data_IF_877122405944
#
_entry.id   IF_877122405944
#
_cell.length_a   1.000
_cell.length_b   1.000
_cell.length_c   1.000
_cell.angle_alpha   90.00
_cell.angle_beta   90.00
_cell.angle_gamma   90.00
#
_symmetry.space_group_name_H-M   'P 1'
#
loop_
_entity.id
_entity.type
_entity.pdbx_description
1 polymer ?
#
# COMPACT_ATOMS: atom_id res chain seq x y z
N UNK A 1 14.08 -2.42 14.68
CA UNK A 1 12.79 -2.41 15.30
C UNK A 1 12.27 -3.23 15.09
N UNK A 2 11.44 -4.29 16.78
CA UNK A 2 11.17 -5.29 15.99
C UNK A 2 9.71 -5.45 15.75
N UNK A 3 9.29 -6.39 15.16
CA UNK A 3 8.13 -6.36 14.20
C UNK A 3 6.97 -6.29 15.03
N UNK A 4 7.02 -6.75 16.32
CA UNK A 4 5.75 -6.90 17.17
C UNK A 4 5.66 -5.49 18.01
N UNK A 5 6.29 -4.90 17.94
CA UNK A 5 5.96 -2.72 18.23
C UNK A 5 5.79 -2.25 17.08
N UNK A 6 5.78 -2.97 16.06
CA UNK A 6 5.11 -2.57 14.48
C UNK A 6 3.58 -2.68 14.22
N UNK A 7 3.23 -4.18 14.98
CA UNK A 7 2.03 -4.32 15.20
C UNK A 7 1.23 -3.79 16.03
N UNK A 8 1.89 -3.65 17.49
CA UNK A 8 1.13 -3.44 18.46
C UNK A 8 0.75 -1.74 18.07
N UNK A 9 1.06 -1.40 17.52
CA UNK A 9 0.89 0.08 17.02
C UNK A 9 -0.42 0.25 15.70
N UNK A 10 -0.72 -0.93 15.34
CA UNK A 10 -1.51 -1.14 14.07
C UNK A 10 -3.29 -1.35 14.55
N UNK A 11 -4.01 -0.12 14.93
CA UNK A 11 -5.11 0.03 15.19
C UNK A 11 -6.17 -0.38 14.17
N UNK A 12 -7.73 -0.79 14.70
CA UNK A 12 -8.47 -0.79 13.46
C UNK A 12 -8.94 0.37 12.63
N UNK A 13 -9.36 0.92 11.54
CA UNK A 13 -9.96 1.74 11.11
C UNK A 13 -11.16 2.81 11.86
N UNK A 14 -11.44 4.11 11.53
CA UNK A 14 -12.71 4.66 12.76
C UNK A 14 -13.99 4.10 11.63
N UNK A 15 -14.26 2.90 12.06
CA UNK A 15 -15.75 3.03 11.60
C UNK A 15 -16.71 4.18 11.53
N UNK A 16 -16.98 4.70 12.62
CA UNK A 16 -17.86 6.34 12.68
C UNK A 16 -17.38 7.11 11.58
N UNK A 17 -16.32 7.41 10.90
CA UNK A 17 -15.87 8.26 10.24
C UNK A 17 -16.18 7.63 9.02
N UNK A 18 -15.92 6.27 8.74
CA UNK A 18 -16.48 5.44 7.58
C UNK A 18 -18.04 5.70 7.20
N UNK A 19 -18.45 5.14 7.75
CA UNK A 19 -20.15 5.74 7.92
C UNK A 19 -20.48 7.15 7.55
N UNK A 20 -19.56 7.90 8.22
CA UNK A 20 -20.40 9.16 7.40
C UNK A 20 -20.08 9.63 6.89
N UNK A 21 -18.77 9.65 6.38
CA UNK A 21 -18.42 9.38 4.94
C UNK A 21 -18.93 8.74 3.70
N UNK A 22 -19.76 7.63 4.39
CA UNK A 22 -20.42 7.13 3.61
C UNK A 22 -22.08 8.02 3.30
N UNK A 23 -22.43 8.47 4.32
CA UNK A 23 -23.63 8.94 4.27
C UNK A 23 -23.69 10.15 3.54
N UNK A 24 -22.16 11.08 3.71
CA UNK A 24 -22.09 12.51 3.12
C UNK A 24 -22.35 12.24 0.75
N UNK A 25 -21.89 10.65 0.83
CA UNK A 25 -22.15 10.23 -0.73
C UNK A 25 -23.18 10.10 -1.40
N UNK A 26 -23.76 9.64 0.28
CA UNK A 26 -25.51 9.15 -0.45
C UNK A 26 -26.47 10.45 -0.47
N UNK A 27 -25.98 11.51 0.36
CA UNK A 27 -26.68 12.69 0.35
C UNK A 27 -25.81 13.67 -1.05
N UNK A 28 -25.13 13.44 -1.82
CA UNK A 28 -24.83 13.94 -3.51
C UNK A 28 -25.98 14.21 -4.19
N UNK A 29 -25.78 15.31 -4.63
CA UNK A 29 -26.71 15.21 -5.74
C UNK A 29 -26.36 14.52 -6.91
N UNK A 30 -26.50 13.22 -6.80
CA UNK A 30 -26.13 11.65 -7.93
C UNK A 30 -27.11 10.73 -7.22
N UNK A 31 -27.59 9.83 -7.76
CA UNK A 31 -27.60 8.64 -7.76
C UNK A 31 -26.96 7.88 -6.29
N UNK A 32 -27.49 7.30 -5.67
CA UNK A 32 -26.64 6.06 -4.39
C UNK A 32 -25.94 5.23 -4.85
N UNK A 33 -24.77 5.37 -4.92
CA UNK A 33 -23.79 4.38 -5.05
C UNK A 33 -23.61 4.49 -6.29
N UNK A 34 -23.34 5.73 -7.39
CA UNK A 34 -23.67 6.10 -8.29
C UNK A 34 -21.89 5.77 -8.67
N UNK A 35 -20.70 6.15 -8.00
CA UNK A 35 -19.27 6.02 -7.88
C UNK A 35 -18.82 5.01 -7.70
N UNK A 36 -19.52 3.61 -6.71
CA UNK A 36 -19.38 2.24 -6.95
C UNK A 36 -18.06 2.13 -6.20
N UNK A 37 -17.13 1.52 -6.31
CA UNK A 37 -15.73 1.28 -5.29
C UNK A 37 -14.95 2.45 -5.12
N UNK A 38 -15.50 3.28 -5.49
CA UNK A 38 -14.80 4.88 -5.24
C UNK A 38 -15.01 5.53 -4.12
N UNK A 39 -16.53 5.43 -4.11
CA UNK A 39 -17.34 5.96 -2.50
C UNK A 39 -16.69 4.53 -1.62
N UNK A 40 -16.51 3.57 -1.96
CA UNK A 40 -16.44 2.58 -0.45
C UNK A 40 -14.80 3.17 -0.46
N UNK A 41 -13.77 3.02 -1.09
CA UNK A 41 -12.58 3.25 -0.70
C UNK A 41 -11.76 4.97 0.28
N UNK A 42 -13.13 5.98 -0.73
CA UNK A 42 -12.80 7.24 0.15
C UNK A 42 -13.46 7.08 1.29
N UNK A 43 -14.46 6.41 1.29
CA UNK A 43 -14.80 6.29 2.78
C UNK A 43 -14.38 5.36 3.77
N UNK A 44 -13.33 4.40 3.27
CA UNK A 44 -12.26 3.69 3.87
C UNK A 44 -11.36 4.77 4.26
N UNK A 45 -10.72 5.28 3.32
CA UNK A 45 -9.96 6.32 3.63
C UNK A 45 -10.50 7.24 4.32
N UNK A 46 -11.13 8.22 4.95
CA UNK A 46 -11.88 8.69 5.76
C UNK A 46 -11.76 8.15 7.15
N UNK A 47 -12.08 6.98 7.19
CA UNK A 47 -11.61 5.74 8.71
C UNK A 47 -10.13 5.53 8.79
N UNK A 48 -9.62 5.75 7.94
CA UNK A 48 -7.75 5.42 8.22
C UNK A 48 -7.23 6.69 8.96
N UNK A 49 -8.03 7.75 8.26
CA UNK A 49 -7.64 9.03 8.92
C UNK A 49 -8.13 9.82 10.05
N UNK A 50 -9.30 9.01 10.40
CA UNK A 50 -10.51 9.73 11.94
C UNK A 50 -11.03 10.76 11.30
N UNK A 51 -11.09 11.33 9.67
CA UNK A 51 -11.71 12.54 9.35
C UNK A 51 -12.87 12.39 8.24
N UNK A 52 -13.64 13.20 8.16
CA UNK A 52 -14.80 12.96 6.88
C UNK A 52 -15.36 13.81 6.23
N UNK A 53 -14.77 14.84 6.96
CA UNK A 53 -15.10 16.42 6.55
C UNK A 53 -13.79 16.68 5.49
N UNK A 54 -14.60 17.65 3.90
CA UNK A 54 -13.76 17.82 3.23
C UNK A 54 -12.63 18.33 3.49
N UNK A 55 -13.20 19.39 4.47
CA UNK A 55 -11.87 20.71 4.82
C UNK A 55 -10.79 19.80 5.66
N UNK A 56 -10.90 18.50 6.18
CA UNK A 56 -9.98 18.42 7.10
C UNK A 56 -9.25 17.09 6.08
N UNK A 57 -9.79 17.14 4.81
CA UNK A 57 -8.79 16.10 4.00
C UNK A 57 -7.79 16.89 2.96
N UNK A 58 -6.29 16.85 3.07
CA UNK A 58 -5.91 17.29 2.41
C UNK A 58 -5.51 16.27 1.11
N UNK A 59 -5.35 16.44 -0.08
CA UNK A 59 -4.87 15.72 -1.06
C UNK A 59 -3.57 15.01 -0.75
N UNK A 60 -3.39 13.66 -0.61
CA UNK A 60 -2.18 12.65 0.09
C UNK A 60 -0.79 13.22 -1.01
N UNK A 61 0.34 13.33 -0.10
CA UNK A 61 1.64 12.94 -1.20
C UNK A 61 1.78 11.50 -1.04
N UNK A 62 2.37 11.00 -2.26
CA UNK A 62 1.95 9.65 -2.81
C UNK A 62 3.23 9.27 -3.65
N UNK A 63 3.59 8.26 -2.90
CA UNK A 63 4.80 7.53 -4.19
C UNK A 63 4.32 6.23 -4.68
N UNK A 64 5.07 5.32 -6.12
CA UNK A 64 5.27 4.32 -5.98
C UNK A 64 6.40 3.83 -5.66
N UNK A 65 6.31 2.79 -4.52
CA UNK A 65 7.42 1.68 -4.26
C UNK A 65 7.34 0.63 -5.24
N UNK A 66 8.79 0.63 -5.75
CA UNK A 66 8.59 -0.64 -6.74
C UNK A 66 9.82 -1.65 -6.01
N UNK A 67 9.19 -2.86 -5.49
CA UNK A 67 10.22 -3.73 -4.69
C UNK A 67 10.85 -4.50 -6.03
N UNK A 68 11.85 -5.25 -5.72
CA UNK A 68 12.95 -5.52 -6.21
C UNK A 68 14.05 -6.21 -5.53
N UNK A 69 14.49 -7.32 -5.99
CA UNK A 69 15.73 -8.05 -5.62
C UNK A 69 17.03 -7.56 -6.52
N UNK A 70 18.12 -8.20 -5.68
CA UNK A 70 19.37 -7.82 -6.08
C UNK A 70 19.47 -8.02 -7.89
N UNK A 71 19.13 -9.48 -8.37
CA UNK A 71 18.49 -9.57 -9.97
C UNK A 71 18.17 -8.37 -10.81
N UNK A 72 16.94 -7.83 -10.13
CA UNK A 72 16.59 -6.96 -10.48
C UNK A 72 17.65 -5.50 -10.53
N UNK A 73 18.39 -5.44 -10.31
CA UNK A 73 19.67 -4.30 -9.68
C UNK A 73 19.60 -3.20 -10.66
N UNK A 74 20.02 -3.71 -11.92
CA UNK A 74 19.88 -2.95 -13.43
C UNK A 74 18.54 -1.79 -14.00
N UNK A 75 17.32 -2.68 -13.88
CA UNK A 75 16.18 -2.17 -13.75
C UNK A 75 15.78 -0.86 -12.54
N UNK A 76 16.28 -1.57 -10.98
CA UNK A 76 15.93 -0.80 -10.33
C UNK A 76 17.12 0.72 -10.07
N UNK A 77 18.13 0.30 -10.75
CA UNK A 77 18.85 1.55 -11.55
C UNK A 77 18.26 2.83 -12.47
N UNK A 78 17.60 2.20 -13.56
CA UNK A 78 17.02 2.85 -14.16
C UNK A 78 15.59 3.74 -13.63
N UNK A 79 15.19 3.34 -12.51
CA UNK A 79 14.08 3.76 -11.81
C UNK A 79 14.36 4.67 -10.78
N UNK A 80 15.46 4.63 -10.01
CA UNK A 80 16.71 5.32 -9.53
C UNK A 80 17.56 6.85 -10.29
N UNK A 81 17.70 6.35 -11.35
CA UNK A 81 17.84 7.42 -12.52
C UNK A 81 16.54 8.15 -13.14
N UNK A 82 15.89 7.67 -13.08
CA UNK A 82 14.49 8.33 -13.37
C UNK A 82 14.41 8.45 -15.01
N UNK A 83 14.51 7.09 -15.46
CA UNK A 83 15.04 7.09 -16.91
C UNK A 83 13.85 5.53 -17.25
N UNK A 84 12.57 5.07 -16.36
CA UNK A 84 11.87 4.20 -17.02
C UNK A 84 10.69 4.70 -16.98
N UNK A 85 9.68 4.13 -17.88
CA UNK A 85 8.52 4.91 -17.76
C UNK A 85 7.47 5.16 -17.24
N UNK A 86 7.26 4.40 -15.99
CA UNK A 86 7.08 4.27 -14.83
C UNK A 86 7.63 5.93 -13.77
N UNK A 87 8.47 6.60 -13.87
CA UNK A 87 8.71 7.40 -13.58
C UNK A 87 8.30 8.86 -13.97
N UNK A 88 7.85 8.87 -14.97
CA UNK A 88 7.27 9.79 -16.12
C UNK A 88 5.49 9.47 -15.49
N UNK A 89 5.05 8.49 -15.55
CA UNK A 89 3.29 8.60 -14.97
C UNK A 89 3.38 8.79 -13.53
N UNK A 90 4.53 8.42 -12.67
CA UNK A 90 4.31 8.93 -11.56
C UNK A 90 4.22 10.11 -11.36
N UNK A 91 5.04 10.78 -11.77
CA UNK A 91 5.32 12.54 -11.86
C UNK A 91 4.28 13.24 -12.37
N UNK A 92 3.64 12.61 -13.36
CA UNK A 92 2.03 13.32 -14.26
C UNK A 92 1.02 13.02 -13.00
N UNK A 93 0.98 12.11 -12.26
CA UNK A 93 0.19 11.68 -10.56
C UNK A 93 0.56 12.86 -9.57
N UNK A 94 1.91 13.70 -9.31
CA UNK A 94 2.47 14.05 -8.81
C UNK A 94 3.13 13.71 -7.66
N UNK A 95 3.31 12.36 -7.48
CA UNK A 95 4.07 11.31 -7.37
C UNK A 95 5.77 11.04 -7.52
N UNK A 96 6.47 9.78 -6.97
CA UNK A 96 7.79 9.68 -7.42
C UNK A 96 7.41 8.08 -7.76
N UNK A 97 8.16 7.54 -8.37
CA UNK A 97 8.65 5.98 -8.20
C UNK A 97 9.77 5.91 -7.95
N UNK A 98 9.93 4.86 -6.60
CA UNK A 98 11.08 4.60 -5.75
C UNK A 98 11.26 3.31 -5.83
N UNK A 99 12.67 2.80 -6.13
CA UNK A 99 12.99 1.29 -6.38
C UNK A 99 13.71 0.89 -5.17
N UNK A 100 12.86 -0.16 -4.50
CA UNK A 100 13.58 -0.65 -3.13
C UNK A 100 14.15 -1.85 -3.71
N UNK A 101 15.53 -1.86 -3.08
CA UNK A 101 16.32 -3.18 -3.27
C UNK A 101 16.43 -4.00 -1.86
N UNK A 102 15.72 -5.31 -1.94
CA UNK A 102 15.85 -5.93 -0.75
C UNK A 102 17.03 -6.84 -1.10
N UNK A 103 18.11 -6.52 0.41
CA UNK A 103 19.04 -7.24 0.76
C UNK A 103 19.37 -8.28 1.16
N UNK A 104 17.77 -8.29 2.22
CA UNK A 104 18.17 -9.69 3.37
C UNK A 104 18.07 -11.27 3.04
N UNK A 105 18.67 -11.98 3.57
CA UNK A 105 18.85 -13.46 3.85
C UNK A 105 17.91 -14.18 4.14
N UNK A 106 17.08 -13.52 5.59
CA UNK A 106 16.25 -14.16 6.18
C UNK A 106 14.93 -13.09 6.28
N UNK A 107 13.70 -14.54 6.61
CA UNK A 107 12.48 -13.63 6.45
C UNK A 107 12.58 -12.88 7.41
N UNK A 108 13.21 -12.60 8.59
CA UNK A 108 13.35 -12.01 10.18
C UNK A 108 13.75 -10.59 9.38
N UNK A 109 14.89 -10.88 9.31
CA UNK A 109 15.85 -9.34 8.31
C UNK A 109 14.72 -8.90 7.43
N UNK A 110 14.34 -9.40 6.48
CA UNK A 110 13.45 -8.60 5.68
C UNK A 110 12.17 -8.26 5.86
N UNK A 111 11.58 -9.11 6.86
CA UNK A 111 10.16 -7.92 7.39
C UNK A 111 11.00 -6.75 7.83
N UNK A 112 11.86 -6.88 9.29
CA UNK A 112 12.65 -5.60 9.46
C UNK A 112 13.20 -4.73 8.23
N UNK A 113 13.26 -5.23 7.31
CA UNK A 113 13.92 -4.27 6.55
C UNK A 113 12.92 -3.69 5.65
N UNK A 114 11.80 -4.39 5.30
CA UNK A 114 10.90 -4.09 4.64
C UNK A 114 10.38 -2.39 5.67
N UNK A 115 9.64 -2.97 6.73
CA UNK A 115 9.36 -2.03 7.54
C UNK A 115 10.13 -0.57 8.04
N UNK A 116 11.53 -0.91 7.71
CA UNK A 116 12.42 0.14 8.07
C UNK A 116 12.34 1.00 7.11
N UNK A 117 12.91 0.66 5.51
CA UNK A 117 12.46 1.20 4.50
C UNK A 117 11.23 1.99 4.04
N UNK A 118 10.23 1.77 4.35
CA UNK A 118 8.62 2.63 4.46
C UNK A 118 8.82 2.97 5.13
N UNK A 119 9.17 2.98 6.75
CA UNK A 119 9.31 4.09 7.88
C UNK A 119 10.06 5.15 7.27
N UNK A 120 10.97 5.09 6.83
CA UNK A 120 12.12 6.30 6.18
C UNK A 120 11.55 7.36 5.32
N UNK A 121 11.33 6.53 4.56
CA UNK A 121 10.61 6.53 3.40
C UNK A 121 8.75 7.72 3.80
N UNK A 122 8.30 7.86 4.74
CA UNK A 122 6.74 8.13 5.09
C UNK A 122 7.62 8.74 5.68
N UNK A 123 8.45 9.10 6.74
CA UNK A 123 9.11 10.26 7.76
C UNK A 123 9.19 11.55 6.84
N UNK A 124 10.78 11.13 5.81
CA UNK A 124 11.02 12.23 5.44
C UNK A 124 10.37 12.87 3.88
N UNK A 125 9.46 12.20 3.60
CA UNK A 125 8.47 12.73 2.36
C UNK A 125 7.02 12.80 2.98
N UNK A 126 6.69 12.85 4.16
CA UNK A 126 5.64 12.85 4.50
C UNK A 126 4.38 12.74 3.79
N UNK A 127 4.09 11.18 3.19
CA UNK A 127 3.80 10.72 2.65
C UNK A 127 2.63 9.90 3.27
N UNK A 128 1.10 10.42 2.14
CA UNK A 128 -0.03 10.23 3.08
C UNK A 128 -0.61 8.23 2.04
N UNK A 129 0.39 8.31 0.90
CA UNK A 129 -0.80 7.09 0.15
C UNK A 129 0.79 6.94 -0.25
N UNK A 130 0.79 5.44 -0.32
CA UNK A 130 1.45 4.47 -0.94
C UNK A 130 1.42 3.41 -1.95
N UNK A 131 2.46 3.19 -3.42
CA UNK A 131 1.93 2.25 -4.22
C UNK A 131 2.62 1.52 -4.19
N UNK A 132 2.17 -0.13 -4.37
CA UNK A 132 3.30 -1.07 -4.17
C UNK A 132 3.28 -1.65 -5.43
N UNK A 133 4.56 -1.89 -6.18
CA UNK A 133 4.68 -2.58 -8.05
C UNK A 133 5.85 -3.58 -6.97
N UNK A 134 6.16 -4.67 -7.43
CA UNK A 134 7.02 -5.72 -7.65
C UNK A 134 8.08 -6.09 -8.99
N UNK A 135 9.04 -6.24 -9.20
CA UNK A 135 9.84 -6.45 -10.01
C UNK A 135 10.03 -7.39 -10.05
N UNK A 136 10.40 -8.60 -9.07
CA UNK A 136 10.81 -9.57 -8.37
C UNK A 136 9.68 -10.57 -8.74
N UNK A 137 10.35 -11.82 -9.36
CA UNK A 137 9.83 -13.04 -9.37
C UNK A 137 8.26 -13.08 -8.24
N UNK A 138 7.30 -13.37 -8.68
CA UNK A 138 6.16 -13.43 -8.07
C UNK A 138 6.56 -14.50 -6.24
N UNK A 139 7.67 -15.59 -7.09
CA UNK A 139 8.12 -16.25 -5.99
C UNK A 139 9.27 -16.36 -5.13
N UNK A 140 9.70 -14.62 -5.25
CA UNK A 140 10.53 -14.10 -4.35
C UNK A 140 10.30 -14.49 -2.75
N UNK A 141 10.75 -15.03 -2.07
CA UNK A 141 10.50 -15.34 -0.84
C UNK A 141 10.68 -13.96 -0.15
N UNK A 142 12.04 -13.35 0.05
CA UNK A 142 12.53 -12.39 0.65
C UNK A 142 11.87 -10.94 0.52
N UNK A 143 11.69 -10.80 -0.85
CA UNK A 143 10.81 -9.18 -1.53
C UNK A 143 9.69 -9.24 -1.28
N UNK A 144 8.64 -10.34 -1.06
CA UNK A 144 7.57 -10.95 -0.73
C UNK A 144 7.64 -10.63 1.01
N UNK A 145 8.18 -11.12 1.74
CA UNK A 145 8.50 -10.54 3.40
C UNK A 145 8.67 -8.80 3.37
N UNK A 146 9.96 -9.00 2.90
CA UNK A 146 9.73 -7.07 3.05
C UNK A 146 8.84 -6.48 2.39
N UNK A 147 7.79 -6.68 1.82
CA UNK A 147 6.93 -5.59 1.29
C UNK A 147 5.75 -6.49 2.70
N UNK A 148 5.66 -7.31 3.11
CA UNK A 148 5.20 -7.36 4.34
C UNK A 148 5.36 -6.51 5.85
N UNK A 149 6.52 -6.41 5.75
CA UNK A 149 6.99 -5.31 6.80
C UNK A 149 6.92 -4.02 6.37
N UNK A 150 7.01 -3.65 5.64
CA UNK A 150 6.65 -2.36 4.52
C UNK A 150 4.95 -2.26 4.68
N UNK A 151 4.37 -3.44 4.11
CA UNK A 151 2.51 -3.05 4.54
C UNK A 151 2.52 -3.02 5.90
N UNK A 152 2.93 -3.76 7.26
CA UNK A 152 2.98 -3.55 8.46
C UNK A 152 3.07 -2.27 8.78
N UNK A 153 4.42 -1.85 9.12
CA UNK A 153 5.01 0.03 8.69
C UNK A 153 3.90 0.93 8.32
N UNK A 154 3.16 0.77 7.42
CA UNK A 154 2.41 1.56 6.77
C UNK A 154 1.13 1.78 7.63
N UNK A 155 0.81 0.71 8.04
CA UNK A 155 -0.52 0.55 8.68
C UNK A 155 -0.15 1.19 9.86
N UNK A 156 0.36 0.86 10.81
CA UNK A 156 0.94 1.37 12.28
C UNK A 156 1.16 2.92 11.79
N UNK A 157 1.35 3.23 10.82
CA UNK A 157 1.45 4.82 10.20
C UNK A 157 0.27 5.51 9.84
N UNK A 158 -0.85 5.00 10.11
CA UNK A 158 -2.03 4.90 9.37
C UNK A 158 -1.96 5.48 7.73
N UNK A 159 -1.18 5.04 6.96
CA UNK A 159 -0.57 5.24 5.16
C UNK A 159 -1.58 4.21 4.97
N UNK A 160 -2.00 4.35 3.45
CA UNK A 160 -3.10 3.54 3.47
C UNK A 160 -2.25 3.04 1.91
N UNK A 161 -2.12 1.48 1.60
CA UNK A 161 -1.48 1.04 0.65
C UNK A 161 -2.04 0.67 -0.75
N UNK A 162 -1.98 0.92 -1.82
CA UNK A 162 -2.26 0.75 -3.25
C UNK A 162 -1.60 -0.75 -3.33
N UNK A 163 -2.28 -1.81 -3.74
CA UNK A 163 -1.83 -3.14 -4.07
C UNK A 163 -1.84 -3.13 -5.50
N UNK A 164 -0.62 -3.62 -6.51
CA UNK A 164 -0.39 -3.49 -7.62
C UNK A 164 0.07 -4.90 -8.10
N UNK A 165 -0.21 -6.25 -8.70
CA UNK A 165 -0.38 -7.69 -9.14
C UNK A 165 -0.28 -8.53 -7.59
N UNK A 166 0.12 -9.77 -8.58
CA UNK A 166 -0.48 -10.77 -7.20
C UNK A 166 0.67 -11.07 -6.06
N UNK A 167 1.91 -10.36 -6.55
CA UNK A 167 2.82 -10.41 -5.85
C UNK A 167 2.98 -9.28 -4.42
N UNK A 168 1.99 -8.23 -4.55
CA UNK A 168 1.95 -7.19 -3.64
C UNK A 168 0.51 -8.47 -2.94
N UNK A 169 -0.48 -8.80 -3.36
CA UNK A 169 -1.24 -9.35 -2.59
C UNK A 169 -0.66 -10.63 -1.68
N UNK A 170 -0.37 -11.31 -2.21
CA UNK A 170 0.53 -12.52 -1.73
C UNK A 170 1.34 -12.08 0.07
N UNK A 171 2.24 -10.68 -0.50
CA UNK A 171 2.23 -9.92 0.34
C UNK A 171 1.81 -9.19 1.83
N UNK A 172 0.46 -8.92 1.04
CA UNK A 172 -0.43 -8.33 2.28
C UNK A 172 -1.09 -9.59 3.03
N UNK A 173 -1.48 -10.54 1.96
CA UNK A 173 -1.78 -11.93 2.87
C UNK A 173 -0.85 -12.17 4.10
N UNK A 174 0.45 -12.19 3.92
CA UNK A 174 1.83 -12.42 5.00
C UNK A 174 1.79 -11.48 5.80
N UNK A 175 1.51 -10.34 5.66
CA UNK A 175 1.42 -9.43 6.41
C UNK A 175 0.26 -9.50 7.37
N UNK A 176 -1.45 -10.26 6.82
CA UNK A 176 -2.37 -10.39 7.80
C UNK A 176 -2.42 -11.17 8.04
N UNK A 177 -1.32 -12.42 7.96
CA UNK A 177 -1.28 -13.55 8.76
C UNK A 177 -0.77 -12.88 10.36
N UNK A 178 0.18 -12.20 9.86
CA UNK A 178 0.53 -11.39 11.78
C UNK A 178 -0.35 -10.50 11.56
N UNK A 179 -0.69 -9.73 11.31
CA UNK A 179 -1.95 -8.63 11.84
C UNK A 179 -3.44 -8.58 10.95
N UNK A 180 -4.15 -9.49 11.38
CA UNK A 180 -5.21 -9.27 9.81
C UNK A 180 -5.94 -7.83 10.13
N UNK A 181 -6.16 -7.23 10.96
CA UNK A 181 -6.60 -5.82 10.79
C UNK A 181 -5.66 -4.59 9.40
N UNK A 182 -4.56 -5.38 9.29
CA UNK A 182 -3.86 -4.63 8.10
C UNK A 182 -4.68 -4.47 6.76
N UNK A 183 -5.14 -5.37 6.82
CA UNK A 183 -6.31 -5.54 5.53
C UNK A 183 -6.92 -3.99 5.38
N UNK A 184 -7.43 -3.52 6.66
CA UNK A 184 -8.23 -2.41 6.53
C UNK A 184 -7.54 -1.31 5.47
N UNK A 185 -6.13 -1.43 5.98
CA UNK A 185 -5.22 -0.13 5.25
C UNK A 185 -4.76 -0.38 3.48
N UNK A 186 -5.24 -1.70 3.09
CA UNK A 186 -4.63 -1.95 1.95
C UNK A 186 -6.09 -1.91 0.66
N UNK A 187 -5.52 -1.44 -0.93
CA UNK A 187 -6.94 -1.17 -0.97
C UNK A 187 -6.44 -2.05 -2.72
N UNK A 188 -6.88 -2.58 -3.69
CA UNK A 188 -7.03 -3.25 -5.08
C UNK A 188 -6.86 -1.80 -6.08
N UNK A 189 -5.65 -1.85 -6.34
CA UNK A 189 -5.35 -0.80 -7.61
C UNK A 189 -5.80 -0.96 -8.72
N UNK A 190 -5.92 -2.34 -9.48
CA UNK A 190 -6.66 -3.11 -10.18
C UNK A 190 -6.88 -4.15 -10.34
N UNK A 191 -7.63 -5.17 -10.95
CA UNK A 191 -7.24 -6.78 -11.26
C UNK A 191 -6.42 -7.29 -12.25
N UNK A 192 -5.27 -7.51 -12.18
CA UNK A 192 -4.04 -7.95 -13.21
C UNK A 192 -4.32 -8.58 -13.87
N UNK A 193 -4.10 -9.02 -15.36
CA UNK A 193 -4.45 -10.01 -16.26
C UNK A 193 -3.26 -10.93 -15.92
N UNK A 194 -2.54 -10.92 -15.04
CA UNK A 194 -1.68 -12.37 -14.52
C UNK A 194 -2.53 -13.45 -13.86
N UNK A 195 -1.94 -14.47 -14.34
CA UNK A 195 -2.46 -15.49 -13.85
C UNK A 195 -3.01 -15.70 -12.06
N UNK A 196 -3.73 -16.06 -11.91
CA UNK A 196 -4.03 -15.99 -10.20
C UNK A 196 -4.43 -14.67 -9.28
N UNK A 197 -4.39 -13.53 -10.92
CA UNK A 197 -4.55 -12.02 -9.72
C UNK A 197 -6.30 -11.98 -9.08
N UNK A 198 -7.43 -12.71 -9.92
CA UNK A 198 -8.70 -12.39 -8.92
C UNK A 198 -8.48 -13.32 -8.16
N UNK A 199 -7.94 -14.42 -7.62
CA UNK A 199 -8.22 -15.34 -6.92
C UNK A 199 -7.31 -14.52 -5.54
N UNK A 200 -5.84 -14.08 -5.72
CA UNK A 200 -5.13 -13.01 -4.87
C UNK A 200 -6.14 -11.95 -3.76
N UNK A 201 -6.98 -11.16 -4.81
CA UNK A 201 -7.74 -10.28 -4.39
C UNK A 201 -8.97 -10.69 -3.82
N UNK A 202 -9.64 -11.88 -4.21
CA UNK A 202 -10.79 -12.45 -3.96
C UNK A 202 -10.41 -12.67 -1.97
N UNK A 203 -9.31 -13.40 -1.72
CA UNK A 203 -8.59 -13.90 -0.95
C UNK A 203 -8.62 -13.15 0.27
N UNK A 204 -8.37 -11.51 0.11
CA UNK A 204 -7.83 -10.36 0.71
C UNK A 204 -9.39 -9.69 0.88
N UNK A 205 -10.10 -10.23 0.07
CA UNK A 205 -11.37 -9.64 0.19
C UNK A 205 -11.50 -8.17 0.24
N UNK A 206 -10.93 -7.98 -1.20
CA UNK A 206 -10.28 -6.50 -1.54
C UNK A 206 -11.25 -6.12 -3.43
#
# INVERSE_FOLDING_TARGET
>A
MHIEEIIAKIVPIDRGCVKLAQTRFDNLIKPVGSLAKLEEMTSRYCGILGVYEKQDLDYPKRDLLVWCSIAEAEQAGKIIAAKWPVNVLAAETGGRCVALVVTSETEEDALEEGAALVQELVRESGLGLLGFGCLADVQDEMVRTAMAGGILQAAAMKVPVMLDGVATCKAAKKAAELAPQVLEYCFAGHVSAEEGAEEALDELHL
#
